data_IF_279998349230
#
_entry.id   IF_279998349230
#
_cell.length_a   1.000
_cell.length_b   1.000
_cell.length_c   1.000
_cell.angle_alpha   90.00
_cell.angle_beta   90.00
_cell.angle_gamma   90.00
#
_symmetry.space_group_name_H-M   'P 1'
#
loop_
_entity.id
_entity.type
_entity.pdbx_description
1 polymer ?
#
# COMPACT_ATOMS: atom_id res chain seq x y z
N UNK A 1 -8.09 17.82 71.22
CA UNK A 1 -6.94 18.55 70.32
C UNK A 1 -7.58 18.26 68.92
N UNK A 2 -8.08 19.77 68.80
CA UNK A 2 -7.68 20.94 67.76
C UNK A 2 -7.80 20.64 66.50
N UNK A 3 -8.62 21.32 65.80
CA UNK A 3 -9.09 21.80 64.52
C UNK A 3 -8.58 22.02 63.55
N UNK A 4 -8.40 22.82 62.55
CA UNK A 4 -9.75 22.66 61.78
C UNK A 4 -9.63 22.37 60.26
N UNK A 5 -11.14 22.66 59.79
CA UNK A 5 -11.10 22.63 58.56
C UNK A 5 -11.79 24.22 57.66
N UNK A 6 -11.24 24.84 56.63
CA UNK A 6 -11.69 25.71 55.53
C UNK A 6 -11.92 25.60 54.16
N UNK A 7 -13.73 25.68 53.85
CA UNK A 7 -13.85 26.86 53.26
C UNK A 7 -13.57 27.58 52.25
N UNK A 8 -14.71 26.79 51.17
CA UNK A 8 -15.15 27.77 50.29
C UNK A 8 -14.84 29.15 49.80
N UNK A 9 -14.86 30.20 48.26
CA UNK A 9 -14.69 31.03 48.14
C UNK A 9 -14.79 31.27 46.33
N UNK A 10 -16.23 31.03 46.09
CA UNK A 10 -16.66 31.14 44.83
C UNK A 10 -16.19 33.15 44.02
N UNK A 11 -16.59 32.85 42.42
CA UNK A 11 -16.73 34.03 42.01
C UNK A 11 -16.71 33.69 40.21
N UNK A 12 -17.69 34.15 40.03
CA UNK A 12 -18.11 34.21 38.31
C UNK A 12 -17.73 35.47 38.08
N UNK A 13 -16.91 35.46 36.56
CA UNK A 13 -17.47 36.44 35.86
C UNK A 13 -18.06 36.12 34.44
N UNK A 14 -18.89 36.91 33.71
CA UNK A 14 -20.08 36.81 32.67
C UNK A 14 -19.38 37.78 31.95
N UNK A 15 -19.64 37.42 30.45
CA UNK A 15 -19.13 38.56 29.39
C UNK A 15 -19.54 37.67 28.02
N UNK A 16 -20.01 37.05 26.84
CA UNK A 16 -20.89 37.88 26.55
C UNK A 16 -21.09 39.20 25.53
N UNK A 17 -20.88 39.55 24.39
CA UNK A 17 -20.45 39.79 23.08
C UNK A 17 -21.48 39.26 21.79
N UNK A 18 -22.68 39.45 21.29
CA UNK A 18 -23.02 39.36 20.51
C UNK A 18 -22.73 40.48 19.30
N UNK A 19 -22.98 39.69 17.93
CA UNK A 19 -22.88 40.13 16.57
C UNK A 19 -22.40 41.44 16.13
N UNK A 20 -22.63 42.12 14.80
CA UNK A 20 -23.40 41.46 13.59
C UNK A 20 -23.23 40.95 12.18
N UNK A 21 -23.55 40.14 11.41
CA UNK A 21 -24.16 40.17 10.11
C UNK A 21 -23.86 41.57 9.23
N UNK A 22 -23.08 41.11 7.91
CA UNK A 22 -23.28 41.76 6.88
C UNK A 22 -23.55 40.57 5.39
N UNK A 23 -24.75 41.02 5.02
CA UNK A 23 -25.13 40.27 3.43
C UNK A 23 -24.71 41.72 2.66
N UNK A 24 -24.34 41.39 1.64
CA UNK A 24 -25.20 42.39 0.35
C UNK A 24 -24.90 41.69 -0.74
N UNK A 25 -26.11 41.26 -1.45
CA UNK A 25 -26.18 41.37 -2.85
C UNK A 25 -26.26 43.23 -3.04
N UNK A 26 -25.85 42.85 -4.80
CA UNK A 26 -26.52 43.71 -6.05
C UNK A 26 -25.36 44.14 -6.95
N UNK A 27 -25.88 44.07 -8.04
CA UNK A 27 -25.14 44.68 -9.23
C UNK A 27 -24.66 44.23 -10.82
N UNK A 28 -25.56 43.69 -11.35
CA UNK A 28 -25.74 43.47 -12.56
C UNK A 28 -24.90 45.28 -13.79
N UNK A 29 -24.19 44.69 -14.73
CA UNK A 29 -23.62 45.12 -15.99
C UNK A 29 -23.45 46.40 -16.30
N UNK A 30 -22.89 46.84 -17.26
CA UNK A 30 -22.36 46.33 -18.99
C UNK A 30 -21.49 47.03 -19.21
N UNK A 31 -20.55 46.20 -20.10
CA UNK A 31 -20.26 46.64 -21.55
C UNK A 31 -18.57 47.38 -21.27
N UNK A 32 -17.57 46.26 -22.25
CA UNK A 32 -16.90 46.73 -23.15
C UNK A 32 -16.47 45.66 -24.08
N UNK A 33 -16.65 45.56 -25.48
CA UNK A 33 -16.34 44.92 -26.37
C UNK A 33 -15.07 45.21 -26.95
N UNK A 34 -14.51 43.93 -27.32
CA UNK A 34 -13.26 43.97 -28.22
C UNK A 34 -13.59 42.21 -28.73
N UNK A 35 -13.88 42.20 -29.79
CA UNK A 35 -13.98 41.60 -31.01
C UNK A 35 -12.71 40.49 -31.26
N UNK A 36 -12.21 39.30 -32.13
CA UNK A 36 -11.52 38.52 -31.78
C UNK A 36 -11.30 37.35 -31.68
N UNK A 37 -11.72 36.70 -33.66
CA UNK A 37 -12.01 35.86 -34.53
C UNK A 37 -11.71 34.54 -33.50
N UNK A 38 -13.19 33.80 -34.35
CA UNK A 38 -13.20 32.11 -34.45
C UNK A 38 -11.81 31.46 -35.20
N UNK A 39 -11.33 30.55 -34.93
CA UNK A 39 -10.38 30.10 -35.52
C UNK A 39 -11.02 28.64 -35.34
N UNK A 40 -11.67 28.06 -36.37
CA UNK A 40 -12.07 26.25 -36.60
C UNK A 40 -11.24 26.11 -36.95
N UNK A 41 -10.61 24.95 -35.76
CA UNK A 41 -9.48 23.98 -36.23
C UNK A 41 -10.30 22.85 -36.71
N UNK A 42 -9.73 22.79 -37.76
CA UNK A 42 -10.15 21.02 -38.87
C UNK A 42 -10.16 19.78 -38.04
N UNK A 43 -11.01 19.48 -37.52
CA UNK A 43 -10.69 17.77 -36.89
C UNK A 43 -9.91 17.20 -37.87
N UNK A 44 -8.51 16.71 -37.92
CA UNK A 44 -8.06 15.60 -38.87
C UNK A 44 -8.13 14.22 -38.19
N UNK A 45 -8.88 13.73 -38.86
CA UNK A 45 -9.21 12.31 -38.64
C UNK A 45 -7.80 11.13 -39.45
N UNK A 46 -6.87 11.53 -38.08
CA UNK A 46 -5.69 10.55 -38.43
C UNK A 46 -6.25 8.95 -38.76
N UNK A 47 -6.72 8.44 -39.75
CA UNK A 47 -6.39 6.78 -39.78
C UNK A 47 -5.16 6.46 -39.29
N UNK A 48 -5.11 5.71 -38.39
CA UNK A 48 -4.13 4.98 -37.78
C UNK A 48 -4.34 3.41 -38.34
N UNK A 49 -4.52 3.00 -39.65
CA UNK A 49 -4.67 1.22 -39.89
C UNK A 49 -2.80 1.10 -39.54
N UNK A 50 -3.17 0.27 -38.50
CA UNK A 50 -2.16 -0.47 -37.82
C UNK A 50 -2.60 -1.14 -36.69
N UNK A 51 -3.11 -2.64 -36.62
CA UNK A 51 -3.69 -3.33 -35.83
C UNK A 51 -2.44 -3.09 -34.96
N UNK A 52 -2.25 -2.69 -33.93
CA UNK A 52 -1.26 -3.56 -32.77
C UNK A 52 -2.23 -4.35 -32.38
N UNK A 53 -1.98 -5.61 -32.40
CA UNK A 53 -1.87 -6.68 -31.14
C UNK A 53 -2.79 -6.45 -30.47
N UNK A 54 -3.34 -6.48 -29.50
CA UNK A 54 -3.88 -6.33 -28.59
C UNK A 54 -2.86 -7.32 -27.79
N UNK A 55 -1.42 -6.60 -26.87
CA UNK A 55 -0.15 -7.55 -26.54
C UNK A 55 -0.93 -8.17 -25.11
N UNK A 56 -1.48 -9.49 -25.30
CA UNK A 56 -1.97 -9.48 -24.02
C UNK A 56 -0.92 -10.10 -22.84
N UNK A 57 -0.82 -9.70 -21.58
CA UNK A 57 0.36 -9.56 -20.96
C UNK A 57 -0.23 -10.18 -19.68
N UNK A 58 0.25 -11.20 -18.90
CA UNK A 58 0.05 -11.68 -17.64
C UNK A 58 1.04 -11.24 -16.62
N UNK A 59 0.56 -10.60 -15.57
CA UNK A 59 1.69 -10.30 -14.52
C UNK A 59 1.46 -10.94 -12.97
N UNK A 60 2.51 -11.66 -13.00
CA UNK A 60 2.49 -12.63 -11.57
C UNK A 60 3.28 -11.80 -10.56
N UNK A 61 2.77 -11.27 -9.26
CA UNK A 61 3.05 -11.48 -7.59
C UNK A 61 3.18 -12.80 -7.09
N UNK A 62 4.26 -13.65 -7.46
CA UNK A 62 4.42 -14.81 -6.54
C UNK A 62 4.79 -14.81 -5.08
N UNK A 63 4.74 -14.58 -3.96
CA UNK A 63 5.03 -14.41 -2.61
C UNK A 63 4.89 -16.38 -1.62
N UNK A 64 5.20 -16.19 -0.51
CA UNK A 64 5.05 -17.23 0.28
C UNK A 64 4.26 -18.04 0.52
N UNK A 65 2.63 -16.98 0.46
CA UNK A 65 1.51 -17.51 0.54
C UNK A 65 0.68 -17.13 -0.30
N UNK A 66 0.73 -16.53 -1.12
CA UNK A 66 -0.21 -15.87 -2.24
C UNK A 66 0.43 -15.59 -3.50
N UNK A 67 -0.07 -16.07 -4.74
CA UNK A 67 0.13 -15.74 -5.98
C UNK A 67 -0.96 -15.01 -6.50
N UNK A 68 -0.56 -13.13 -6.88
CA UNK A 68 -1.17 -12.47 -7.32
C UNK A 68 -1.05 -12.10 -8.76
N UNK A 69 -2.11 -12.03 -9.96
CA UNK A 69 -1.89 -11.75 -10.61
C UNK A 69 -2.85 -11.11 -11.32
N UNK A 70 -2.27 -10.05 -12.65
CA UNK A 70 -3.14 -9.54 -13.85
C UNK A 70 -3.30 -9.74 -14.91
N UNK A 71 -4.14 -10.03 -15.53
CA UNK A 71 -4.10 -10.74 -17.34
C UNK A 71 -4.76 -9.52 -17.28
N UNK A 72 -3.79 -8.19 -18.16
CA UNK A 72 -4.92 -6.76 -18.87
C UNK A 72 -5.41 -5.97 -17.89
N UNK A 73 -6.63 -5.74 -17.27
CA UNK A 73 -7.58 -5.37 -16.25
C UNK A 73 -7.86 -6.28 -15.40
N UNK A 74 -7.84 -7.64 -15.55
CA UNK A 74 -8.05 -8.59 -14.84
C UNK A 74 -7.39 -8.76 -13.79
N UNK A 75 -7.56 -8.86 -12.47
CA UNK A 75 -7.03 -9.16 -11.14
C UNK A 75 -7.16 -10.94 -10.38
N UNK A 76 -6.57 -10.95 -10.10
CA UNK A 76 -6.98 -12.36 -9.34
C UNK A 76 -6.28 -12.76 -8.08
N UNK A 77 -5.90 -14.08 -7.28
CA UNK A 77 -5.29 -14.32 -6.49
C UNK A 77 -5.67 -15.47 -6.41
N UNK A 78 -4.33 -16.78 -5.76
CA UNK A 78 -4.40 -17.89 -5.33
C UNK A 78 -3.55 -18.10 -4.48
N UNK A 79 -3.84 -19.66 -3.74
CA UNK A 79 -2.49 -20.15 -3.18
C UNK A 79 -0.92 -20.24 -3.60
N UNK A 80 -0.24 -19.77 -2.93
CA UNK A 80 1.53 -19.57 -3.88
C UNK A 80 1.56 -21.28 -3.89
N UNK A 81 2.23 -21.97 -4.77
CA UNK A 81 2.47 -21.08 -5.80
C UNK A 81 1.64 -21.35 -7.29
N UNK A 82 0.67 -21.41 -6.97
CA UNK A 82 -0.51 -21.67 -8.13
C UNK A 82 -0.74 -20.92 -9.33
N UNK A 83 -1.03 -21.13 -10.19
CA UNK A 83 -0.88 -20.22 -11.61
C UNK A 83 -2.44 -20.16 -12.24
N UNK A 84 -2.79 -19.31 -12.35
CA UNK A 84 -4.13 -18.97 -12.77
C UNK A 84 -4.54 -19.57 -14.19
N UNK A 85 -5.80 -20.24 -14.31
CA UNK A 85 -6.76 -20.77 -15.44
C UNK A 85 -6.91 -20.03 -16.21
N UNK A 86 -6.01 -19.43 -17.42
CA UNK A 86 -6.28 -18.60 -18.17
C UNK A 86 -7.17 -18.79 -19.47
N UNK A 87 -8.37 -18.23 -19.98
CA UNK A 87 -9.45 -18.62 -21.31
C UNK A 87 -8.32 -18.07 -22.65
N UNK A 88 -7.26 -17.21 -22.06
CA UNK A 88 -6.58 -16.47 -23.31
C UNK A 88 -5.24 -16.83 -22.91
N UNK A 89 -4.30 -17.26 -23.81
CA UNK A 89 -3.18 -17.93 -24.27
C UNK A 89 -2.08 -15.86 -23.93
N UNK A 90 -1.03 -15.33 -23.04
CA UNK A 90 -0.69 -14.58 -22.80
C UNK A 90 0.59 -14.87 -23.46
N UNK A 91 0.60 -13.10 -24.62
CA UNK A 91 1.60 -12.81 -25.27
C UNK A 91 3.21 -13.02 -24.04
N UNK A 92 2.94 -12.28 -23.46
CA UNK A 92 3.96 -11.80 -22.58
C UNK A 92 3.89 -12.61 -20.97
N UNK A 93 4.70 -12.76 -20.20
CA UNK A 93 4.30 -13.42 -18.66
C UNK A 93 6.04 -12.53 -18.28
N UNK A 94 5.06 -11.66 -17.27
CA UNK A 94 5.74 -11.06 -16.03
C UNK A 94 6.13 -11.27 -14.66
N UNK A 95 7.15 -11.62 -14.02
CA UNK A 95 6.89 -12.30 -12.92
C UNK A 95 7.89 -11.58 -11.76
N UNK A 96 7.19 -11.25 -10.34
CA UNK A 96 7.76 -10.52 -9.32
C UNK A 96 7.99 -12.06 -8.73
N UNK A 97 9.22 -12.74 -7.75
CA UNK A 97 8.55 -13.73 -6.79
C UNK A 97 10.06 -13.42 -6.03
N UNK A 98 9.79 -13.60 -4.84
CA UNK A 98 10.95 -14.03 -3.62
C UNK A 98 10.91 -15.82 -3.08
N UNK A 99 10.00 -16.87 -4.27
CA UNK A 99 10.33 -17.99 -3.91
C UNK A 99 12.38 -18.49 -4.44
N UNK A 100 12.58 -19.18 -3.82
CA UNK A 100 14.09 -19.62 -4.06
C UNK A 100 14.34 -20.27 -5.33
N UNK A 101 13.44 -21.32 -5.80
CA UNK A 101 13.31 -22.31 -7.10
C UNK A 101 12.75 -21.29 -8.57
N UNK A 102 13.92 -20.23 -8.57
CA UNK A 102 13.31 -19.59 -10.17
C UNK A 102 13.18 -20.73 -11.68
N UNK A 103 13.99 -21.55 -11.68
CA UNK A 103 14.02 -21.98 -12.81
C UNK A 103 12.88 -23.63 -12.87
N UNK A 104 12.72 -23.54 -11.93
CA UNK A 104 11.57 -24.49 -11.80
C UNK A 104 10.06 -23.73 -12.43
N UNK A 105 10.21 -22.72 -11.73
CA UNK A 105 8.93 -21.29 -11.88
C UNK A 105 9.35 -21.18 -13.41
N UNK A 106 9.93 -20.72 -13.67
CA UNK A 106 10.30 -20.29 -15.33
C UNK A 106 10.04 -21.83 -16.05
N UNK A 107 10.34 -22.92 -16.43
CA UNK A 107 9.75 -24.14 -16.96
C UNK A 107 8.24 -24.35 -16.71
N UNK A 108 7.55 -23.97 -15.40
CA UNK A 108 6.39 -24.22 -15.36
C UNK A 108 5.55 -23.29 -15.91
N UNK A 109 6.05 -22.04 -15.69
CA UNK A 109 5.60 -21.17 -16.61
C UNK A 109 5.14 -20.99 -18.29
N UNK A 110 6.58 -21.38 -18.84
CA UNK A 110 6.93 -22.12 -19.87
C UNK A 110 5.95 -23.32 -20.71
N UNK A 111 5.80 -23.77 -19.62
CA UNK A 111 5.30 -25.37 -20.40
C UNK A 111 3.58 -24.82 -20.11
N UNK A 112 2.94 -24.44 -19.13
CA UNK A 112 1.74 -23.73 -18.89
C UNK A 112 0.93 -22.82 -19.77
N UNK A 113 2.00 -22.15 -20.38
CA UNK A 113 1.12 -20.83 -21.35
C UNK A 113 2.29 -20.86 -22.89
N UNK A 114 3.26 -21.42 -22.90
CA UNK A 114 3.97 -21.49 -24.29
C UNK A 114 4.61 -20.04 -23.90
N UNK A 115 5.10 -19.57 -23.22
CA UNK A 115 5.92 -17.86 -22.94
C UNK A 115 6.96 -18.09 -22.27
N UNK A 116 8.47 -18.23 -22.38
CA UNK A 116 9.01 -17.44 -21.22
C UNK A 116 8.88 -16.68 -20.43
N UNK A 117 8.94 -16.71 -19.18
CA UNK A 117 8.62 -15.38 -18.08
C UNK A 117 9.66 -14.60 -18.38
N UNK A 118 9.78 -13.64 -17.87
CA UNK A 118 10.68 -12.12 -17.68
C UNK A 118 10.45 -11.96 -16.53
N UNK A 119 11.51 -12.46 -15.33
CA UNK A 119 11.69 -12.13 -13.91
C UNK A 119 12.30 -10.42 -13.59
N UNK A 120 11.74 -10.07 -12.93
CA UNK A 120 12.40 -8.55 -12.20
C UNK A 120 12.84 -8.85 -10.47
N UNK A 121 14.15 -7.89 -11.01
CA UNK A 121 15.32 -8.09 -10.17
C UNK A 121 15.43 -6.82 -9.56
N UNK A 122 15.28 -6.90 -8.22
CA UNK A 122 16.10 -5.34 -7.52
C UNK A 122 17.15 -4.37 -8.11
N UNK A 123 17.36 -3.18 -8.97
CA UNK A 123 18.30 -2.54 -8.99
C UNK A 123 18.67 -1.66 -8.60
N UNK A 124 20.34 -0.80 -8.84
CA UNK A 124 20.11 -0.19 -8.25
C UNK A 124 19.38 1.65 -8.17
N UNK A 125 19.11 1.59 -9.57
CA UNK A 125 17.98 2.84 -9.66
C UNK A 125 16.83 2.02 -10.79
N UNK A 126 15.65 2.83 -10.46
CA UNK A 126 14.47 1.96 -11.45
C UNK A 126 13.41 3.31 -11.85
N UNK A 127 13.12 3.90 -12.60
CA UNK A 127 11.97 4.74 -12.78
C UNK A 127 12.00 6.24 -12.05
N UNK A 128 13.68 6.66 -11.33
CA UNK A 128 13.77 7.63 -10.83
C UNK A 128 14.15 7.19 -9.55
N UNK A 129 13.70 5.98 -8.77
CA UNK A 129 13.76 5.60 -7.43
C UNK A 129 15.20 5.19 -7.42
N UNK A 130 16.18 5.24 -6.40
CA UNK A 130 17.20 4.87 -6.01
C UNK A 130 16.96 3.67 -4.83
N UNK A 131 17.82 2.90 -4.94
CA UNK A 131 17.70 1.76 -3.67
C UNK A 131 19.02 1.93 -2.77
N UNK A 132 18.53 1.74 -1.52
CA UNK A 132 18.68 2.29 -0.47
C UNK A 132 19.45 0.72 0.42
N UNK A 133 19.40 0.04 -0.24
CA UNK A 133 20.26 -1.36 0.28
C UNK A 133 21.55 -0.86 -0.38
N UNK A 134 22.64 -1.22 0.50
CA UNK A 134 23.99 -1.07 -0.62
C UNK A 134 24.57 -2.12 -0.85
N UNK A 135 23.72 -3.59 -1.15
CA UNK A 135 23.55 -4.35 -1.98
C UNK A 135 22.08 -4.46 -2.51
N UNK A 136 21.82 -4.19 -3.71
CA UNK A 136 20.07 -4.30 -3.83
C UNK A 136 19.56 -5.73 -3.94
N UNK A 137 20.42 -6.42 -4.11
CA UNK A 137 20.22 -8.11 -4.74
C UNK A 137 19.48 -8.48 -3.50
N UNK A 138 19.90 -7.93 -1.95
CA UNK A 138 19.29 -8.44 -0.97
C UNK A 138 18.19 -8.18 -0.10
N UNK A 139 17.26 -6.69 -1.09
CA UNK A 139 16.20 -6.15 -1.18
C UNK A 139 14.99 -7.07 -2.31
N UNK A 140 14.21 -7.42 -0.84
CA UNK A 140 12.93 -8.52 -1.43
C UNK A 140 12.18 -7.53 -2.81
N UNK A 141 12.54 -8.57 -4.03
CA UNK A 141 11.60 -7.61 -5.04
C UNK A 141 10.59 -7.23 -5.31
N UNK A 142 9.80 -7.99 -4.41
CA UNK A 142 8.24 -7.48 -3.92
C UNK A 142 8.35 -5.73 -3.53
N UNK A 143 8.70 -5.75 -2.02
CA UNK A 143 9.35 -4.71 -1.48
C UNK A 143 9.82 -3.09 -2.60
N UNK A 144 10.44 -4.00 -3.65
CA UNK A 144 11.36 -2.80 -4.30
C UNK A 144 10.33 -2.17 -5.76
N UNK A 145 9.51 -3.13 -6.25
CA UNK A 145 8.48 -2.92 -7.30
C UNK A 145 6.81 -2.26 -6.51
N UNK A 146 6.83 -2.22 -4.97
CA UNK A 146 5.91 -1.68 -4.35
C UNK A 146 6.66 -0.36 -4.11
N UNK A 147 8.09 0.04 -3.46
CA UNK A 147 8.16 1.45 -3.52
C UNK A 147 8.28 1.92 -4.64
N UNK A 148 9.04 1.42 -5.67
CA UNK A 148 8.97 2.18 -7.27
C UNK A 148 7.58 2.37 -7.79
N UNK A 149 6.58 1.74 -7.39
CA UNK A 149 5.18 1.79 -7.74
C UNK A 149 4.47 3.07 -6.83
N UNK A 150 4.52 3.25 -5.61
CA UNK A 150 4.43 4.24 -4.77
C UNK A 150 4.90 5.94 -4.89
N UNK A 151 6.08 5.77 -5.12
CA UNK A 151 6.93 6.78 -5.44
C UNK A 151 6.43 7.44 -7.02
N UNK A 152 5.94 6.59 -7.82
CA UNK A 152 5.91 7.20 -9.40
C UNK A 152 4.47 7.64 -9.36
N UNK A 153 3.76 6.85 -8.14
CA UNK A 153 1.91 7.06 -8.16
C UNK A 153 1.98 8.89 -7.49
N UNK A 154 2.08 9.02 -6.33
CA UNK A 154 2.55 10.46 -5.84
C UNK A 154 3.50 11.22 -5.72
N UNK A 155 5.26 11.10 -6.50
CA UNK A 155 6.01 11.80 -7.01
C UNK A 155 6.26 12.87 -5.82
N UNK A 156 6.06 12.23 -4.45
CA UNK A 156 6.83 12.54 -3.46
C UNK A 156 7.27 11.32 -2.35
N UNK A 157 7.67 12.01 -0.51
CA UNK A 157 7.62 10.89 0.53
C UNK A 157 6.70 10.48 0.41
N UNK A 158 6.77 8.98 0.51
CA UNK A 158 6.04 7.79 0.42
C UNK A 158 6.85 6.53 1.82
N UNK A 159 5.32 6.32 2.87
CA UNK A 159 6.31 4.74 3.12
C UNK A 159 4.74 3.55 2.43
N UNK A 160 5.59 2.73 2.12
CA UNK A 160 4.83 1.46 1.74
C UNK A 160 4.47 0.58 2.86
N UNK A 161 3.59 -0.15 3.80
CA UNK A 161 2.93 -1.14 4.09
C UNK A 161 2.78 -1.89 3.88
N UNK A 162 3.59 -3.06 4.11
CA UNK A 162 2.53 -4.55 3.28
C UNK A 162 2.49 -5.18 4.24
N UNK A 163 0.99 -5.81 4.49
CA UNK A 163 0.73 -6.85 5.31
C UNK A 163 0.06 -8.20 4.46
N UNK A 164 1.16 -9.12 4.43
CA UNK A 164 0.69 -10.38 4.14
C UNK A 164 1.51 -11.31 5.59
N UNK A 165 2.05 -12.53 4.93
CA UNK A 165 2.66 -13.22 5.62
C UNK A 165 3.73 -12.74 6.69
N UNK A 166 4.66 -11.81 5.71
CA UNK A 166 5.29 -11.06 6.60
C UNK A 166 4.24 -9.65 6.70
N UNK A 167 4.44 -8.51 7.76
CA UNK A 167 4.59 -7.57 7.89
C UNK A 167 6.04 -6.58 7.61
N UNK A 168 5.56 -5.53 6.21
CA UNK A 168 7.08 -5.02 5.68
C UNK A 168 6.31 -3.23 5.88
N UNK A 169 7.80 -2.47 5.74
CA UNK A 169 7.70 -1.37 6.21
C UNK A 169 8.67 -0.55 5.24
N UNK A 170 8.86 -0.12 3.97
CA UNK A 170 8.99 0.41 3.35
C UNK A 170 9.55 2.04 3.06
N UNK A 171 10.23 2.92 2.91
CA UNK A 171 10.34 4.32 3.04
C UNK A 171 11.00 4.74 1.92
N UNK A 172 10.23 5.70 1.32
CA UNK A 172 11.28 6.94 0.05
C UNK A 172 11.13 8.35 0.19
N UNK A 173 12.22 8.92 -0.07
CA UNK A 173 12.22 10.33 0.39
C UNK A 173 11.42 10.76 -1.28
N UNK A 174 10.98 12.10 -1.33
CA UNK A 174 10.70 12.95 -1.97
C UNK A 174 11.45 12.87 -3.46
N UNK A 175 12.95 12.70 -3.32
CA UNK A 175 13.85 12.56 -4.15
C UNK A 175 13.73 10.88 -4.70
N UNK A 176 13.06 10.15 -4.51
CA UNK A 176 13.01 8.88 -4.71
C UNK A 176 13.94 8.00 -4.24
N UNK A 177 14.69 8.39 -3.04
CA UNK A 177 15.55 7.69 -2.33
C UNK A 177 15.21 6.54 -1.27
N UNK A 178 14.63 5.30 -1.64
CA UNK A 178 14.90 4.17 -1.24
C UNK A 178 15.54 4.52 0.74
N UNK A 179 14.97 4.60 1.83
CA UNK A 179 15.89 4.87 2.69
C UNK A 179 16.02 3.41 3.20
N UNK A 180 15.19 2.22 2.87
CA UNK A 180 15.21 1.13 3.57
C UNK A 180 13.99 0.54 4.30
N UNK A 181 14.50 -0.50 4.73
CA UNK A 181 12.74 -0.21 5.43
C UNK A 181 12.41 -1.37 6.71
N UNK A 182 11.67 -1.72 7.20
CA UNK A 182 11.73 -3.31 8.41
C UNK A 182 10.79 -4.35 7.94
N UNK A 183 10.95 -5.37 8.49
CA UNK A 183 10.50 -6.71 8.27
C UNK A 183 9.95 -7.08 9.45
N UNK A 184 8.97 -7.48 9.47
CA UNK A 184 8.34 -8.25 10.98
C UNK A 184 7.31 -8.92 10.71
N UNK A 185 6.95 -10.37 12.07
CA UNK A 185 5.99 -11.05 11.36
C UNK A 185 4.72 -10.84 11.03
N UNK A 186 4.07 -11.41 10.11
CA UNK A 186 2.57 -11.08 10.04
C UNK A 186 1.66 -11.47 11.05
N UNK A 187 0.51 -11.21 10.73
CA UNK A 187 -0.54 -11.95 12.09
C UNK A 187 -0.61 -13.03 11.78
N UNK A 188 -0.73 -13.89 10.90
CA UNK A 188 -0.94 -15.45 10.42
C UNK A 188 0.28 -16.27 11.39
N UNK A 189 1.90 -15.12 10.94
CA UNK A 189 3.05 -15.75 11.56
C UNK A 189 3.20 -15.70 13.22
N UNK A 190 2.74 -14.89 13.75
CA UNK A 190 2.68 -14.29 15.11
C UNK A 190 2.04 -15.50 15.75
N UNK A 191 0.26 -16.10 15.26
CA UNK A 191 -0.29 -16.75 15.88
C UNK A 191 0.17 -18.06 15.91
N UNK A 192 0.82 -18.46 14.13
CA UNK A 192 1.16 -19.82 14.55
C UNK A 192 2.72 -19.93 15.33
N UNK A 193 2.99 -18.99 15.29
CA UNK A 193 4.29 -19.11 16.72
C UNK A 193 3.94 -19.31 18.09
N UNK A 194 2.91 -18.58 18.01
CA UNK A 194 2.03 -19.09 19.51
C UNK A 194 1.84 -20.16 19.83
N UNK A 195 0.86 -20.47 18.64
CA UNK A 195 0.37 -22.15 18.51
C UNK A 195 1.43 -23.33 18.81
N UNK A 196 2.35 -23.01 18.32
CA UNK A 196 4.11 -24.31 18.41
C UNK A 196 4.99 -23.93 19.06
N UNK A 197 4.90 -22.87 19.80
CA UNK A 197 6.19 -22.56 20.88
C UNK A 197 5.54 -22.56 22.52
N UNK A 198 4.06 -22.75 22.31
CA UNK A 198 3.46 -23.05 23.91
C UNK A 198 2.46 -24.03 23.97
N UNK A 199 2.34 -24.67 25.55
CA UNK A 199 1.53 -25.47 25.39
C UNK A 199 0.27 -25.75 25.42
N UNK A 200 0.18 -24.31 25.97
CA UNK A 200 -1.52 -23.52 26.96
C UNK A 200 -2.36 -22.84 25.68
N UNK A 201 -1.69 -22.36 24.65
CA UNK A 201 -1.81 -21.27 23.73
C UNK A 201 -2.26 -21.96 22.67
N UNK A 202 -3.56 -22.51 22.48
CA UNK A 202 -4.07 -22.78 21.35
C UNK A 202 -5.24 -21.86 20.64
N UNK A 203 -4.95 -21.11 19.66
CA UNK A 203 -5.58 -20.25 18.99
C UNK A 203 -6.39 -20.51 17.42
N UNK A 204 -7.09 -21.75 17.47
CA UNK A 204 -7.05 -22.54 16.35
C UNK A 204 -8.21 -21.74 15.09
N UNK A 205 -9.08 -21.09 15.58
CA UNK A 205 -10.27 -20.46 14.92
C UNK A 205 -9.28 -19.06 13.87
N UNK A 206 -10.02 -18.11 13.08
CA UNK A 206 -9.93 -17.00 12.90
C UNK A 206 -10.51 -16.25 13.50
N UNK A 207 -10.32 -15.34 14.16
CA UNK A 207 -11.55 -14.03 14.71
C UNK A 207 -10.58 -12.98 14.19
N UNK A 208 -12.00 -12.25 14.01
CA UNK A 208 -11.48 -10.29 13.22
C UNK A 208 -10.97 -10.15 14.72
N UNK A 209 -9.67 -9.37 14.74
CA UNK A 209 -9.16 -8.72 15.52
C UNK A 209 -9.45 -7.44 15.94
N UNK A 210 -9.50 -6.77 17.35
CA UNK A 210 -10.18 -5.91 17.45
C UNK A 210 -8.66 -5.26 18.63
N UNK A 211 -9.02 -4.15 19.19
CA UNK A 211 -7.73 -3.38 20.05
C UNK A 211 -8.22 -3.48 21.48
N UNK A 212 -9.41 -4.07 22.23
CA UNK A 212 -10.05 -4.24 23.00
C UNK A 212 -9.43 -5.67 23.82
N UNK A 213 -8.79 -5.79 25.16
CA UNK A 213 -8.66 -6.82 25.69
C UNK A 213 -9.86 -8.38 25.74
N UNK A 214 -8.89 -9.31 25.32
CA UNK A 214 -9.59 -10.11 24.97
C UNK A 214 -9.79 -10.97 26.45
N UNK A 215 -11.45 -12.02 26.41
CA UNK A 215 -11.69 -12.33 27.53
C UNK A 215 -11.56 -14.02 27.84
N UNK A 216 -10.92 -14.32 26.86
CA UNK A 216 -10.30 -15.72 26.18
C UNK A 216 -9.21 -16.12 25.49
N UNK A 217 -8.33 -16.89 25.62
CA UNK A 217 -7.12 -17.24 25.10
C UNK A 217 -7.13 -16.61 23.36
N UNK A 218 -8.17 -17.23 22.57
CA UNK A 218 -8.13 -17.01 21.55
C UNK A 218 -8.76 -15.44 21.55
N UNK A 219 -9.47 -14.62 21.54
CA UNK A 219 -9.64 -12.99 21.78
C UNK A 219 -8.39 -12.47 22.14
N UNK A 220 -7.28 -12.79 23.20
CA UNK A 220 -6.27 -12.33 23.61
C UNK A 220 -4.88 -12.71 22.77
N UNK A 221 -4.81 -13.58 21.86
CA UNK A 221 -4.09 -14.09 20.79
C UNK A 221 -4.53 -13.21 19.39
N UNK A 222 -5.54 -12.74 19.06
CA UNK A 222 -5.77 -12.19 18.34
C UNK A 222 -5.46 -10.97 18.38
N UNK A 223 -5.90 -10.13 19.47
CA UNK A 223 -6.28 -9.07 19.90
C UNK A 223 -4.58 -8.45 20.44
N UNK A 224 -3.62 -9.22 20.51
CA UNK A 224 -2.26 -8.76 21.06
C UNK A 224 -1.45 -9.05 20.03
N UNK A 225 -1.57 -10.18 18.90
CA UNK A 225 -0.69 -9.68 17.85
C UNK A 225 -1.47 -8.81 16.63
N UNK A 226 -2.41 -8.28 17.05
CA UNK A 226 -3.23 -7.27 16.47
C UNK A 226 -2.33 -6.25 16.40
N UNK A 227 -2.89 -5.51 17.90
CA UNK A 227 -1.81 -4.39 18.53
C UNK A 227 -0.75 -4.47 17.88
N UNK A 228 0.21 -5.30 18.46
CA UNK A 228 1.45 -6.12 17.63
C UNK A 228 1.50 -5.09 16.32
N UNK A 229 0.88 -5.50 15.31
CA UNK A 229 0.92 -5.34 13.69
C UNK A 229 0.67 -3.64 13.69
N UNK A 230 -0.60 -3.17 14.26
CA UNK A 230 -1.16 -1.88 14.40
C UNK A 230 -0.10 -0.87 14.70
N UNK A 231 0.40 -1.00 16.77
CA UNK A 231 1.56 -0.45 16.40
C UNK A 231 3.07 -0.48 15.82
N UNK A 232 3.46 -1.25 15.09
CA UNK A 232 4.49 -0.96 14.06
C UNK A 232 3.87 -0.42 12.84
N UNK A 233 3.04 -0.64 12.81
CA UNK A 233 2.83 0.39 11.63
C UNK A 233 2.42 1.88 11.59
N UNK A 234 2.07 2.45 12.74
CA UNK A 234 1.66 3.31 13.67
C UNK A 234 3.31 4.06 13.96
N UNK A 235 4.33 3.42 15.00
CA UNK A 235 5.60 3.86 15.01
C UNK A 235 6.06 4.37 13.67
N UNK A 236 5.91 3.45 12.45
CA UNK A 236 6.67 3.38 11.41
C UNK A 236 6.10 4.77 10.30
N UNK A 237 4.98 5.01 10.66
CA UNK A 237 4.23 5.93 10.15
C UNK A 237 4.72 7.37 10.84
N UNK A 238 4.80 7.57 12.20
CA UNK A 238 4.73 8.78 12.67
C UNK A 238 6.16 9.07 12.67
N UNK A 239 7.16 7.96 12.78
CA UNK A 239 8.91 8.30 12.71
C UNK A 239 9.03 8.81 11.32
N UNK A 240 8.11 8.37 9.92
CA UNK A 240 8.76 8.69 8.65
C UNK A 240 7.82 10.08 8.48
N UNK A 241 6.75 10.61 9.33
CA UNK A 241 6.38 11.96 8.92
C UNK A 241 7.09 12.97 10.15
N UNK A 242 7.28 12.68 11.31
CA UNK A 242 8.27 13.44 11.73
C UNK A 242 9.70 13.62 10.82
N UNK A 243 10.05 13.04 10.04
CA UNK A 243 11.30 13.18 9.23
C UNK A 243 11.07 13.87 7.58
N UNK A 244 9.89 13.91 7.26
CA UNK A 244 9.81 14.40 5.69
C UNK A 244 7.92 15.55 5.97
N UNK A 245 7.12 15.41 7.33
CA UNK A 245 6.19 16.20 7.36
C UNK A 245 4.93 15.53 6.93
N UNK A 246 3.88 16.27 7.19
CA UNK A 246 2.35 15.70 6.56
C UNK A 246 1.52 15.50 5.88
N UNK A 247 3.11 15.68 4.93
CA UNK A 247 3.15 15.53 2.81
C UNK A 247 3.53 14.17 2.74
N UNK A 248 4.23 13.17 3.51
CA UNK A 248 4.31 11.80 3.34
C UNK A 248 3.12 11.10 3.16
N UNK A 249 2.65 10.27 1.93
CA UNK A 249 1.73 9.39 1.52
C UNK A 249 1.98 8.32 2.29
N UNK A 250 1.38 7.63 2.66
CA UNK A 250 0.81 5.96 3.51
C UNK A 250 0.09 5.00 2.24
N UNK A 251 1.24 4.27 1.74
CA UNK A 251 0.70 3.32 1.09
C UNK A 251 0.51 1.83 1.66
N UNK A 252 -1.04 1.72 1.55
CA UNK A 252 -1.08 0.04 2.35
C UNK A 252 -1.36 -1.08 1.12
N UNK A 253 -0.87 -2.01 1.42
CA UNK A 253 -0.50 -3.56 0.48
C UNK A 253 -0.88 -4.59 1.43
N UNK A 254 -1.05 -5.55 0.63
CA UNK A 254 -1.08 -6.73 1.22
C UNK A 254 -2.25 -7.72 1.38
N UNK A 255 -2.72 -8.75 2.11
CA UNK A 255 -3.77 -9.51 2.33
C UNK A 255 -4.72 -9.36 3.15
N UNK A 256 -4.12 -8.56 4.14
CA UNK A 256 -4.36 -8.29 5.93
C UNK A 256 -4.63 -6.55 6.42
N UNK A 257 -4.45 -5.85 4.69
CA UNK A 257 -4.23 -4.47 4.55
C UNK A 257 -4.91 -3.68 5.53
N UNK A 258 -6.68 -4.19 4.96
CA UNK A 258 -7.76 -3.92 5.73
C UNK A 258 -7.99 -3.68 6.69
N UNK A 259 -7.56 -4.38 7.90
CA UNK A 259 -7.26 -4.51 8.73
C UNK A 259 -6.72 -3.19 10.20
N UNK A 260 -5.64 -2.61 9.15
CA UNK A 260 -4.64 -1.47 9.42
C UNK A 260 -5.68 -0.38 8.93
N UNK A 261 -6.18 -0.47 8.09
CA UNK A 261 -7.05 0.93 7.31
C UNK A 261 -8.10 1.52 7.92
N UNK A 262 -8.80 0.21 8.62
CA UNK A 262 -9.69 0.78 9.69
C UNK A 262 -9.26 1.74 10.97
N UNK A 263 -8.12 1.49 11.68
CA UNK A 263 -7.78 1.45 12.23
C UNK A 263 -6.14 2.87 12.34
N UNK A 264 -5.98 2.97 11.70
CA UNK A 264 -4.90 4.10 11.50
C UNK A 264 -5.62 5.66 11.66
N UNK A 265 -4.64 6.22 12.30
CA UNK A 265 -5.54 7.60 12.28
C UNK A 265 -4.77 8.86 11.49
N UNK A 266 -4.18 8.10 10.83
CA UNK A 266 -3.86 9.16 9.38
C UNK A 266 -4.49 8.60 7.83
N UNK A 267 -4.81 9.68 6.97
CA UNK A 267 -5.08 9.12 5.69
C UNK A 267 -3.82 8.02 5.31
N UNK A 268 -4.85 7.21 5.10
CA UNK A 268 -3.97 5.89 3.86
C UNK A 268 -4.80 5.65 2.56
N UNK A 269 -3.29 4.97 1.86
CA UNK A 269 -4.13 4.44 0.30
C UNK A 269 -3.78 2.94 0.10
N UNK A 270 -4.81 2.52 0.62
CA UNK A 270 -4.92 0.83 -0.17
C UNK A 270 -4.89 0.72 -1.69
N UNK A 271 -3.79 -0.06 -1.99
CA UNK A 271 -3.56 -0.28 -2.76
C UNK A 271 -3.13 -1.55 -3.59
N UNK A 272 -4.00 -2.15 -3.62
CA UNK A 272 -4.07 -4.06 -3.38
C UNK A 272 -3.03 -4.71 -4.41
N UNK A 273 -2.74 -3.89 -5.56
CA UNK A 273 -1.76 -4.87 -7.04
C UNK A 273 -0.65 -3.60 -7.08
N UNK A 274 0.02 -3.18 -5.74
CA UNK A 274 0.81 -2.18 -5.79
C UNK A 274 2.48 -2.66 -6.41
N UNK A 275 2.21 -3.89 -5.98
CA UNK A 275 3.24 -5.11 -7.23
C UNK A 275 3.69 -4.87 -8.03
N UNK A 276 2.40 -5.19 -8.88
CA UNK A 276 1.96 -5.75 -9.90
C UNK A 276 2.32 -4.49 -10.33
N UNK A 277 1.62 -3.40 -10.05
CA UNK A 277 2.06 -1.80 -10.79
C UNK A 277 3.48 -1.52 -10.84
N UNK A 278 4.55 -1.94 -10.02
CA UNK A 278 5.51 -2.29 -9.95
C UNK A 278 6.46 -2.89 -11.02
N UNK A 279 5.66 -4.09 -11.23
CA UNK A 279 6.14 -5.54 -11.63
C UNK A 279 5.72 -4.19 -13.47
N UNK A 280 4.72 -3.90 -13.86
CA UNK A 280 4.50 -3.25 -15.03
C UNK A 280 5.51 -2.10 -15.44
N UNK A 281 6.03 -1.70 -14.62
CA UNK A 281 7.18 -0.04 -14.47
C UNK A 281 8.68 -1.13 -14.35
N UNK A 282 8.80 -2.08 -14.25
CA UNK A 282 10.04 -2.30 -13.84
C UNK A 282 10.17 -3.51 -15.80
N UNK A 283 9.30 -3.70 -16.13
CA UNK A 283 9.39 -4.15 -17.35
C UNK A 283 8.39 -4.14 -18.70
N UNK A 284 8.44 -2.84 -18.99
CA UNK A 284 7.81 -1.97 -19.82
C UNK A 284 7.63 -2.81 -21.45
#
# INVERSE_FOLDING_TARGET
MSAPTAHCGSRLHTGSARSPVAKSQCGMRPQHETRGRRQTRLVATMRTDGKRRNMTSLDIDMGNTRTKWRLDRSVGALPSPQLPDLNVAPSRVRVATVLRNRDVLARTIADRYGVRPEFATTAHELAGVQCGYANPDRLGVDRWLAVVAAWRCCAGPAIVISVGTAATADFVDANGRHEGGHIAPGLRLLRVALDRETADVRAKGWIRPCTLPGTDTEAAVASGTFLMLLAFAEAAVKGFAARHGYGAEVFLTGGDADLLAERLSVPVRCEPHLVLDGLEIALP
#
